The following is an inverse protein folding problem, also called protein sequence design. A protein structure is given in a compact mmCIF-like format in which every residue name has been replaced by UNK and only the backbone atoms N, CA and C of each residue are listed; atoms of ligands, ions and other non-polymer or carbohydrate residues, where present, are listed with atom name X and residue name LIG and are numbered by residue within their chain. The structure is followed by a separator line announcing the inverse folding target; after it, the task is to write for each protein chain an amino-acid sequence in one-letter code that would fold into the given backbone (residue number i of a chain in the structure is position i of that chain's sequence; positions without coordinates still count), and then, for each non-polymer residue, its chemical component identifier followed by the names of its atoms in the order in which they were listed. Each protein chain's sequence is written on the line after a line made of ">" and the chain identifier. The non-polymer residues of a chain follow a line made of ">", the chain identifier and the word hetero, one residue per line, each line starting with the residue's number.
data_IF_486574714481
#
_entry.id   IF_486574714481
#
_cell.length_a   1.000
_cell.length_b   1.000
_cell.length_c   1.000
_cell.angle_alpha   90.00
_cell.angle_beta   90.00
_cell.angle_gamma   90.00
#
_symmetry.space_group_name_H-M   'P 1'
#
loop_
_entity.id
_entity.type
_entity.pdbx_description
1 polymer ?
#
# COMPACT_ATOMS: atom_id res chain seq x y z
N UNK A 1 15.47 40.45 -3.04
CA UNK A 1 14.40 40.61 -3.11
C UNK A 1 13.51 39.18 -3.41
N UNK A 2 13.25 38.72 -2.34
CA UNK A 2 11.77 37.96 -2.38
C UNK A 2 10.68 38.32 -1.37
N UNK A 3 10.16 39.09 -1.70
CA UNK A 3 8.42 39.49 -1.14
C UNK A 3 7.20 38.41 -1.53
N UNK A 4 7.48 37.44 -0.67
CA UNK A 4 6.01 37.00 -0.86
C UNK A 4 5.14 38.19 -0.52
N UNK A 5 4.16 37.94 -1.30
CA UNK A 5 2.04 38.01 -0.88
C UNK A 5 1.78 37.20 -1.25
N UNK A 6 1.64 36.59 -0.08
CA UNK A 6 0.49 36.83 1.10
C UNK A 6 -0.80 37.00 0.35
N UNK A 7 -1.19 36.90 -0.57
CA UNK A 7 -2.35 36.62 -0.52
C UNK A 7 -3.34 35.54 -1.96
N UNK A 8 -2.62 34.23 -2.08
CA UNK A 8 -3.32 33.21 -2.59
C UNK A 8 -4.46 32.44 -1.56
N UNK A 9 -5.61 32.21 -1.89
CA UNK A 9 -6.79 31.12 -1.33
C UNK A 9 -5.82 29.99 -0.83
N UNK A 10 -6.10 29.08 -0.26
CA UNK A 10 -5.83 27.46 -0.62
C UNK A 10 -6.28 27.15 -1.50
N UNK A 11 -5.33 26.36 -2.31
CA UNK A 11 -5.78 25.60 -3.54
C UNK A 11 -6.71 24.25 -3.16
N UNK A 12 -7.19 24.15 -4.30
CA UNK A 12 -8.09 22.98 -4.29
C UNK A 12 -7.09 21.69 -3.60
N UNK A 13 -6.10 21.72 -4.21
CA UNK A 13 -5.20 20.47 -3.95
C UNK A 13 -4.88 20.48 -2.87
N UNK A 14 -4.18 21.73 -2.26
CA UNK A 14 -3.59 21.49 -0.59
C UNK A 14 -4.88 21.65 0.12
N UNK A 15 -5.94 22.28 -0.21
CA UNK A 15 -7.14 22.18 0.40
C UNK A 15 -7.56 20.18 0.58
N UNK A 16 -7.67 20.02 -0.38
CA UNK A 16 -8.32 18.00 -0.59
C UNK A 16 -7.11 17.39 0.23
N UNK A 17 -5.79 17.62 0.37
CA UNK A 17 -4.53 16.89 0.70
C UNK A 17 -4.68 17.00 2.47
N UNK A 18 -5.16 18.51 2.74
CA UNK A 18 -5.67 18.54 4.27
C UNK A 18 -6.41 17.89 4.69
N UNK A 19 -7.55 17.54 4.11
CA UNK A 19 -8.94 16.40 4.21
C UNK A 19 -8.15 15.84 5.42
N UNK A 20 -8.95 15.31 6.53
CA UNK A 20 -8.94 14.14 7.43
C UNK A 20 -8.78 12.84 6.98
N UNK A 21 -7.91 11.75 6.97
CA UNK A 21 -7.88 10.86 6.07
C UNK A 21 -7.25 11.29 4.88
N UNK A 22 -6.80 12.26 4.46
CA UNK A 22 -5.87 12.49 3.50
C UNK A 22 -4.34 12.51 3.29
N UNK A 23 -3.99 12.34 4.65
CA UNK A 23 -2.56 12.82 5.20
C UNK A 23 -1.38 11.88 4.29
N UNK A 24 -1.91 10.50 3.83
CA UNK A 24 -1.18 9.97 2.71
C UNK A 24 -0.71 10.28 1.49
N UNK A 25 -1.38 11.07 0.61
CA UNK A 25 -1.67 11.85 -0.70
C UNK A 25 -0.06 12.49 -0.66
N UNK A 26 0.59 13.17 -1.94
CA UNK A 26 1.23 13.72 -1.89
C UNK A 26 0.81 15.43 -2.56
N UNK A 27 0.84 15.88 -2.44
CA UNK A 27 0.29 17.34 -3.53
C UNK A 27 1.02 17.25 -4.62
N UNK A 28 0.15 16.76 -6.06
CA UNK A 28 0.51 16.91 -7.03
C UNK A 28 1.14 18.46 -8.02
N UNK A 29 1.95 18.93 -8.23
CA UNK A 29 1.95 19.88 -9.04
C UNK A 29 1.61 20.16 -10.25
N UNK A 30 1.12 21.14 -10.20
CA UNK A 30 0.33 21.79 -11.36
C UNK A 30 0.83 21.94 -13.01
N UNK A 31 1.90 21.51 -12.93
CA UNK A 31 3.09 21.61 -14.29
C UNK A 31 2.75 20.03 -14.63
N UNK A 32 2.78 19.16 -13.35
CA UNK A 32 2.28 17.50 -13.68
C UNK A 32 0.99 17.29 -14.14
N UNK A 33 -0.12 18.35 -13.99
CA UNK A 33 -1.35 18.06 -14.16
C UNK A 33 -1.42 18.44 -15.49
N UNK A 34 -1.05 20.35 -16.03
CA UNK A 34 -0.92 20.80 -17.56
C UNK A 34 -0.17 19.72 -18.35
N UNK A 35 0.33 19.14 -18.33
CA UNK A 35 0.81 18.17 -19.36
C UNK A 35 0.00 16.82 -19.87
N UNK A 36 -0.73 17.10 -20.81
CA UNK A 36 -1.78 16.45 -21.10
C UNK A 36 -1.64 14.88 -21.43
N UNK A 37 -0.23 14.99 -21.62
CA UNK A 37 0.50 13.42 -22.14
C UNK A 37 0.42 12.18 -20.59
N UNK A 38 1.01 13.34 -19.30
CA UNK A 38 0.38 12.19 -18.01
C UNK A 38 -0.97 12.58 -17.74
N UNK A 39 -2.17 13.00 -18.27
CA UNK A 39 -3.60 12.73 -17.97
C UNK A 39 -3.89 11.62 -19.15
N UNK A 40 -3.42 11.21 -20.38
CA UNK A 40 -3.47 10.26 -21.08
C UNK A 40 -4.54 8.89 -20.83
N UNK A 41 -5.91 8.70 -21.26
CA UNK A 41 -6.42 7.73 -21.08
C UNK A 41 -7.78 7.75 -20.05
N UNK A 42 -7.54 8.95 -19.00
CA UNK A 42 -7.95 9.10 -18.02
C UNK A 42 -9.26 9.50 -17.97
N UNK A 43 -9.99 10.09 -19.09
CA UNK A 43 -10.93 11.21 -19.72
C UNK A 43 -12.17 9.93 -19.37
N UNK A 44 -12.03 8.72 -20.23
CA UNK A 44 -12.73 8.24 -20.62
C UNK A 44 -13.26 7.30 -19.14
N UNK A 45 -12.77 7.80 -17.96
CA UNK A 45 -12.81 6.70 -16.71
C UNK A 45 -13.56 7.51 -15.68
N UNK A 46 -13.59 8.87 -16.00
CA UNK A 46 -14.15 10.01 -15.22
C UNK A 46 -15.18 11.03 -16.06
N UNK A 47 -16.33 10.49 -14.86
CA UNK A 47 -17.66 11.94 -15.60
C UNK A 47 -17.42 13.43 -15.23
N UNK A 48 -17.60 13.66 -16.24
CA UNK A 48 -17.62 15.01 -16.22
C UNK A 48 -16.06 15.89 -15.72
N UNK A 49 -14.77 15.02 -16.72
CA UNK A 49 -13.79 15.18 -16.87
C UNK A 49 -13.43 16.58 -16.95
N UNK A 50 -13.83 17.58 -17.51
CA UNK A 50 -13.40 18.83 -17.94
C UNK A 50 -13.66 19.94 -16.74
N UNK A 51 -15.01 19.59 -16.46
CA UNK A 51 -15.35 20.49 -15.15
C UNK A 51 -14.63 20.01 -14.05
N UNK A 52 -14.24 18.67 -14.05
CA UNK A 52 -13.34 17.95 -12.30
C UNK A 52 -11.72 18.70 -12.78
N UNK A 53 -11.02 18.90 -14.16
CA UNK A 53 -10.15 19.14 -14.52
C UNK A 53 -10.47 20.50 -13.86
N UNK A 54 -10.89 21.28 -14.41
CA UNK A 54 -11.16 23.20 -13.70
C UNK A 54 -10.69 23.15 -12.56
N UNK A 55 -12.28 22.43 -11.77
CA UNK A 55 -12.48 22.42 -10.19
C UNK A 55 -10.65 22.14 -9.42
N UNK A 56 -9.88 20.82 -10.19
CA UNK A 56 -8.85 20.71 -10.08
C UNK A 56 -7.35 21.78 -9.66
N UNK A 57 -8.03 22.79 -10.65
CA UNK A 57 -6.77 23.45 -11.28
C UNK A 57 -7.10 25.06 -10.76
N UNK A 58 -8.66 25.18 -10.16
CA UNK A 58 -8.80 25.92 -9.48
C UNK A 58 -9.00 27.49 -10.64
N UNK A 59 -9.15 27.41 -11.71
CA UNK A 59 -10.08 27.73 -12.89
C UNK A 59 -11.39 28.34 -12.86
N UNK A 60 -11.23 29.58 -12.42
CA UNK A 60 -12.92 30.28 -12.39
C UNK A 60 -13.37 29.55 -14.01
N UNK A 61 -15.00 29.55 -13.46
CA UNK A 61 -15.81 29.05 -14.90
C UNK A 61 -16.27 30.56 -15.62
N UNK A 62 -15.85 30.41 -16.77
CA UNK A 62 -16.03 31.67 -17.59
C UNK A 62 -17.60 31.78 -17.24
N UNK A 63 -17.94 32.93 -16.80
CA UNK A 63 -19.11 33.72 -16.17
C UNK A 63 -19.99 33.84 -17.43
N UNK A 64 -19.51 34.01 -18.55
CA UNK A 64 -19.88 34.74 -19.90
C UNK A 64 -20.84 33.96 -20.69
N UNK A 65 -20.91 32.53 -20.25
CA UNK A 65 -21.86 31.76 -21.03
C UNK A 65 -23.08 31.13 -20.64
N UNK A 66 -23.34 31.91 -19.12
CA UNK A 66 -25.14 31.84 -18.66
C UNK A 66 -25.83 32.58 -18.55
N UNK A 67 -25.84 34.30 -18.92
CA UNK A 67 -26.08 35.17 -18.69
C UNK A 67 -27.20 35.51 -20.08
N UNK A 68 -27.32 34.85 -21.23
CA UNK A 68 -28.00 35.08 -22.63
C UNK A 68 -29.34 34.58 -22.43
N UNK A 69 -29.78 33.99 -21.68
CA UNK A 69 -30.94 32.87 -21.46
C UNK A 69 -32.31 33.39 -20.37
N UNK A 70 -32.27 34.41 -19.60
CA UNK A 70 -33.45 34.80 -18.98
C UNK A 70 -33.51 36.35 -19.17
N UNK A 71 -33.57 37.04 -20.49
CA UNK A 71 -34.15 38.23 -21.06
C UNK A 71 -35.73 38.44 -21.43
N UNK A 72 -36.47 37.23 -20.83
CA UNK A 72 -38.05 36.91 -20.70
C UNK A 72 -38.69 37.26 -19.49
N UNK A 73 -38.52 37.78 -19.01
CA UNK A 73 -39.56 38.81 -17.80
C UNK A 73 -39.88 39.95 -16.83
N UNK A 74 -40.41 40.70 -17.87
CA UNK A 74 -41.18 41.84 -17.28
C UNK A 74 -43.20 41.86 -18.12
N UNK A 75 -43.17 41.22 -16.90
CA UNK A 75 -44.69 41.75 -16.68
C UNK A 75 -45.32 41.95 -15.36
N UNK A 76 -45.22 43.30 -14.94
CA UNK A 76 -45.38 43.62 -13.67
C UNK A 76 -47.41 43.05 -13.91
N UNK A 77 -48.03 42.56 -13.28
CA UNK A 77 -49.29 42.43 -13.04
C UNK A 77 -49.18 42.18 -11.51
N UNK A 78 -49.97 43.26 -10.84
CA UNK A 78 -50.37 43.57 -9.50
C UNK A 78 -51.45 42.19 -9.31
N UNK A 79 -51.81 41.49 -8.65
CA UNK A 79 -52.22 40.65 -8.02
C UNK A 79 -52.35 39.90 -7.00
N UNK A 80 -52.47 40.48 -5.70
CA UNK A 80 -52.20 39.69 -3.80
C UNK A 80 -53.32 38.61 -4.48
N UNK A 81 -53.01 37.37 -4.48
CA UNK A 81 -53.56 36.12 -4.26
C UNK A 81 -53.13 35.80 -2.41
N UNK A 82 -54.14 36.01 -1.85
CA UNK A 82 -54.63 35.34 -0.35
C UNK A 82 -54.87 33.85 -0.41
N UNK A 83 -54.07 33.14 -0.67
CA UNK A 83 -54.28 31.15 -1.06
C UNK A 83 -53.17 30.45 -0.63
N UNK A 84 -53.51 29.89 0.39
CA UNK A 84 -52.05 28.60 1.28
C UNK A 84 -51.42 27.56 0.00
N UNK A 85 -50.94 28.22 -1.42
CA UNK A 85 -50.65 26.75 -2.65
C UNK A 85 -49.27 27.81 -2.83
N UNK A 86 -48.18 27.40 -2.82
CA UNK A 86 -46.89 27.95 -2.87
C UNK A 86 -46.76 28.28 -4.45
N UNK A 87 -46.59 29.40 -4.86
CA UNK A 87 -46.79 29.98 -6.35
C UNK A 87 -45.82 28.97 -6.89
N UNK A 88 -45.89 28.06 -8.24
CA UNK A 88 -45.44 27.39 -9.31
C UNK A 88 -43.94 27.74 -9.48
N UNK A 89 -43.39 29.10 -9.76
CA UNK A 89 -42.75 29.85 -9.69
C UNK A 89 -41.84 29.61 -8.91
N UNK A 90 -42.30 29.57 -7.45
CA UNK A 90 -41.27 28.89 -6.57
C UNK A 90 -40.48 27.43 -6.90
N UNK A 91 -41.65 26.63 -7.17
CA UNK A 91 -41.36 25.17 -7.18
C UNK A 91 -40.39 25.28 -8.92
N UNK A 92 -40.20 26.02 -9.15
CA UNK A 92 -39.61 25.75 -10.63
C UNK A 92 -37.85 26.56 -9.97
N UNK A 93 -37.89 27.72 -9.53
CA UNK A 93 -36.86 28.08 -8.76
C UNK A 93 -36.02 26.96 -7.84
N UNK A 94 -36.79 25.88 -6.95
CA UNK A 94 -36.45 25.00 -6.06
C UNK A 94 -35.52 23.80 -6.80
N UNK A 95 -36.50 23.42 -8.03
CA UNK A 95 -35.77 22.30 -8.79
C UNK A 95 -34.45 22.88 -9.64
N UNK A 96 -34.79 24.31 -10.33
CA UNK A 96 -33.44 24.87 -10.49
C UNK A 96 -32.19 24.62 -9.49
N UNK A 97 -31.92 25.12 -8.32
CA UNK A 97 -31.69 24.95 -7.44
C UNK A 97 -31.11 23.64 -7.29
N UNK A 98 -31.80 22.71 -7.07
CA UNK A 98 -31.71 21.06 -6.84
C UNK A 98 -30.44 20.80 -7.53
N UNK A 99 -30.68 20.94 -8.94
CA UNK A 99 -30.33 20.43 -10.27
C UNK A 99 -28.63 21.19 -10.10
N UNK A 100 -28.63 22.54 -10.02
CA UNK A 100 -27.54 22.87 -10.01
C UNK A 100 -26.32 22.21 -8.65
N UNK A 101 -27.26 22.46 -7.17
CA UNK A 101 -26.48 21.45 -6.49
C UNK A 101 -26.46 20.07 -6.55
N UNK A 102 -27.27 19.24 -7.64
CA UNK A 102 -26.50 17.87 -7.66
C UNK A 102 -25.53 17.79 -8.89
N UNK A 103 -25.58 18.55 -9.77
CA UNK A 103 -24.17 18.73 -10.66
C UNK A 103 -23.26 18.80 -10.06
N UNK A 104 -22.92 20.08 -9.25
CA UNK A 104 -21.31 20.53 -8.37
C UNK A 104 -21.10 19.21 -7.56
N UNK A 105 -22.04 18.26 -6.69
CA UNK A 105 -21.82 17.29 -5.80
C UNK A 105 -21.20 16.48 -7.20
N UNK A 106 -21.80 15.99 -8.13
CA UNK A 106 -20.96 15.41 -9.63
C UNK A 106 -19.48 15.49 -9.65
N UNK A 107 -19.51 16.65 -9.97
CA UNK A 107 -18.38 17.41 -10.22
C UNK A 107 -17.42 17.36 -9.04
N UNK A 108 -17.56 17.60 -8.09
CA UNK A 108 -16.64 17.63 -6.59
C UNK A 108 -16.66 15.81 -6.79
N UNK A 109 -17.34 14.71 -6.79
CA UNK A 109 -17.55 13.39 -6.77
C UNK A 109 -16.18 13.24 -7.97
N UNK A 110 -16.17 13.52 -8.97
CA UNK A 110 -15.13 13.60 -10.44
C UNK A 110 -14.01 14.07 -10.04
N UNK A 111 -14.03 15.40 -9.76
CA UNK A 111 -12.41 15.24 -9.03
C UNK A 111 -11.65 14.79 -8.07
N UNK A 112 -12.13 14.34 -7.16
CA UNK A 112 -11.87 13.02 -5.76
C UNK A 112 -11.42 11.70 -6.82
N UNK A 113 -12.21 12.02 -7.43
CA UNK A 113 -11.50 10.66 -8.34
C UNK A 113 -10.88 10.69 -9.64
N UNK A 114 -10.62 11.95 -10.25
CA UNK A 114 -9.46 12.00 -11.41
C UNK A 114 -8.67 12.74 -10.68
N UNK A 115 -8.34 13.28 -8.93
CA UNK A 115 -6.75 13.58 -8.51
C UNK A 115 -6.66 12.33 -7.74
N UNK A 116 -7.48 11.49 -7.80
CA UNK A 116 -6.80 9.97 -7.26
C UNK A 116 -6.07 9.17 -8.13
N UNK A 117 -6.69 9.26 -9.19
CA UNK A 117 -5.80 8.91 -10.83
C UNK A 117 -4.95 9.53 -11.33
N UNK A 118 -4.45 10.58 -10.79
CA UNK A 118 -3.19 11.48 -11.19
C UNK A 118 -2.36 11.05 -10.55
N UNK A 119 -2.93 11.29 -9.22
CA UNK A 119 -1.80 11.13 -7.92
C UNK A 119 -1.27 9.72 -7.89
N UNK A 120 -2.26 8.44 -8.47
CA UNK A 120 -1.19 7.10 -8.80
C UNK A 120 -0.39 7.64 -9.93
N UNK A 121 -0.35 8.24 -10.63
CA UNK A 121 0.64 8.27 -11.67
C UNK A 121 2.06 9.17 -11.34
N UNK A 122 1.72 10.25 -10.68
CA UNK A 122 2.71 11.31 -9.91
C UNK A 122 3.54 10.35 -9.11
N UNK A 123 2.57 9.61 -7.93
CA UNK A 123 4.06 9.33 -6.85
C UNK A 123 4.95 7.98 -7.59
N UNK A 124 4.74 7.98 -9.03
CA UNK A 124 5.15 7.11 -9.79
C UNK A 124 6.68 7.53 -10.80
N UNK A 125 6.31 9.19 -10.83
CA UNK A 125 7.28 10.06 -11.31
C UNK A 125 8.33 10.10 -10.28
N UNK A 126 9.39 10.91 -10.74
CA UNK A 126 10.56 11.49 -9.86
C UNK A 126 10.42 12.22 -9.19
N UNK A 127 9.40 13.21 -9.20
CA UNK A 127 9.05 14.45 -8.28
C UNK A 127 8.42 13.78 -7.15
N UNK A 128 7.19 12.76 -7.44
CA UNK A 128 6.31 12.67 -6.89
C UNK A 128 6.70 11.76 -5.66
N UNK A 129 8.04 10.18 -6.17
CA UNK A 129 8.80 9.70 -5.44
C UNK A 129 10.06 10.50 -3.84
N UNK A 130 9.98 11.86 -4.44
CA UNK A 130 10.90 12.28 -3.88
C UNK A 130 9.87 12.90 -2.66
N UNK A 131 8.80 13.46 -3.09
CA UNK A 131 7.66 14.17 -1.42
C UNK A 131 7.51 12.92 -1.49
N UNK A 132 7.14 11.98 -1.53
CA UNK A 132 6.89 10.41 -0.81
C UNK A 132 7.97 9.94 0.04
N UNK A 133 9.12 9.87 -0.14
CA UNK A 133 10.54 10.09 0.31
C UNK A 133 10.53 10.61 1.52
N UNK A 134 10.47 11.94 1.31
CA UNK A 134 10.47 13.14 2.62
C UNK A 134 9.33 12.34 3.77
N UNK A 135 7.78 12.14 3.24
CA UNK A 135 6.75 11.88 4.16
C UNK A 135 7.59 10.56 4.53
N UNK A 136 7.86 9.52 4.00
CA UNK A 136 8.07 8.27 4.29
C UNK A 136 9.28 8.34 5.57
N UNK A 137 10.53 9.30 4.91
CA UNK A 137 11.34 10.06 6.18
C UNK A 137 10.83 9.87 7.17
N UNK A 138 9.78 11.11 7.69
CA UNK A 138 9.16 11.52 8.63
C UNK A 138 7.93 10.41 9.66
N UNK A 139 7.85 9.15 8.95
CA UNK A 139 6.63 8.51 9.87
C UNK A 139 5.41 9.02 9.27
N UNK A 140 5.32 9.49 8.08
CA UNK A 140 3.73 10.25 8.32
C UNK A 140 2.89 8.81 7.90
N UNK A 141 3.12 7.66 7.13
CA UNK A 141 2.47 6.50 6.61
C UNK A 141 2.39 5.66 7.56
N UNK A 142 2.92 5.91 9.17
CA UNK A 142 2.80 4.77 9.85
C UNK A 142 3.75 4.14 10.05
N UNK A 143 3.84 3.03 11.45
CA UNK A 143 4.28 1.83 10.97
C UNK A 143 3.77 0.72 10.88
N UNK A 144 4.86 -0.69 10.60
CA UNK A 144 4.29 -2.00 10.99
C UNK A 144 3.73 -2.55 12.04
N UNK A 145 2.41 -2.81 12.27
CA UNK A 145 1.44 -3.92 13.29
C UNK A 145 2.37 -4.97 13.78
N UNK A 146 2.84 -5.30 12.95
CA UNK A 146 3.86 -6.62 13.53
C UNK A 146 4.87 -6.17 14.48
N UNK A 147 4.55 -6.75 15.81
CA UNK A 147 5.72 -6.63 16.74
C UNK A 147 7.25 -6.65 16.58
N UNK A 148 7.24 -7.96 15.74
CA UNK A 148 8.61 -8.39 15.50
C UNK A 148 9.52 -7.79 14.33
N UNK A 149 8.69 -6.62 13.98
CA UNK A 149 9.16 -5.75 13.09
C UNK A 149 9.78 -4.35 13.43
N UNK A 150 9.57 -4.91 14.66
CA UNK A 150 10.40 -3.55 15.37
C UNK A 150 9.19 -2.29 14.92
N UNK A 151 8.95 -1.60 14.61
CA UNK A 151 8.18 -0.47 14.16
C UNK A 151 8.61 -0.14 13.04
N UNK A 152 8.92 -0.92 11.90
CA UNK A 152 9.66 -0.70 10.68
C UNK A 152 8.32 0.21 9.80
N UNK A 153 8.41 1.83 9.41
CA UNK A 153 8.41 2.30 8.83
C UNK A 153 7.53 1.66 7.48
N UNK A 154 6.29 2.00 6.85
CA UNK A 154 5.24 1.75 5.95
C UNK A 154 4.95 2.22 4.74
N UNK A 155 4.45 2.01 3.85
CA UNK A 155 3.85 2.97 2.31
C UNK A 155 2.71 2.42 2.60
N UNK A 156 2.20 3.58 1.91
CA UNK A 156 0.92 3.59 1.48
C UNK A 156 0.74 2.63 0.07
N UNK A 157 -0.11 1.54 -0.26
CA UNK A 157 -0.28 0.94 -1.82
C UNK A 157 -1.99 0.39 -1.88
N UNK A 158 -1.98 0.05 -3.36
CA UNK A 158 -2.96 -0.60 -3.53
C UNK A 158 -3.19 -2.03 -3.64
N UNK A 159 -4.34 -2.88 -3.56
CA UNK A 159 -4.23 -4.20 -4.23
C UNK A 159 -4.62 -4.11 -5.23
N UNK A 160 -5.20 -3.71 -6.25
CA UNK A 160 -5.72 -3.47 -7.38
C UNK A 160 -5.66 -1.93 -7.92
N UNK A 161 -5.63 -1.92 -9.01
CA UNK A 161 -5.55 -0.35 -9.88
C UNK A 161 -7.01 -0.07 -10.60
N UNK A 162 -7.91 -1.10 -10.18
CA UNK A 162 -9.32 -0.86 -10.48
C UNK A 162 -9.79 0.39 -9.28
N UNK A 163 -10.17 1.27 -9.50
CA UNK A 163 -10.87 1.95 -8.32
C UNK A 163 -12.43 1.14 -7.87
N UNK A 164 -12.64 1.41 -6.78
CA UNK A 164 -14.01 0.97 -5.85
C UNK A 164 -13.89 -0.16 -4.88
N UNK A 165 -12.45 -1.20 -5.85
CA UNK A 165 -12.33 -2.33 -5.40
C UNK A 165 -11.99 -2.71 -3.97
N UNK A 166 -10.80 -1.99 -3.19
CA UNK A 166 -10.34 -2.08 -2.13
C UNK A 166 -10.07 -0.80 -1.56
N UNK A 167 -9.83 -0.24 -0.15
CA UNK A 167 -9.34 0.57 0.81
C UNK A 167 -7.45 1.08 0.43
N UNK A 168 -7.25 1.79 0.42
CA UNK A 168 -5.78 1.90 0.62
C UNK A 168 -4.71 1.59 1.78
N UNK A 169 -3.83 0.68 1.79
CA UNK A 169 -3.43 -0.37 2.41
C UNK A 169 -2.11 -0.09 2.73
N UNK A 170 -1.12 -0.72 3.85
CA UNK A 170 0.10 0.08 4.29
C UNK A 170 1.10 -1.71 3.84
N UNK A 171 1.94 -1.03 2.93
CA UNK A 171 3.09 -2.34 2.64
C UNK A 171 4.26 -1.93 3.70
N UNK A 172 4.78 -2.75 4.10
CA UNK A 172 5.60 -3.26 5.22
C UNK A 172 7.17 -3.73 4.24
N UNK A 173 8.01 -2.95 4.26
CA UNK A 173 9.48 -3.57 3.72
C UNK A 173 9.94 -4.94 4.41
N UNK A 174 9.37 -4.33 5.93
CA UNK A 174 10.55 -5.71 6.29
C UNK A 174 10.05 -6.65 6.38
N UNK A 175 8.42 -7.07 6.76
CA UNK A 175 8.35 -8.70 6.72
C UNK A 175 7.37 -8.92 5.12
N UNK A 176 7.71 -7.91 4.06
CA UNK A 176 6.87 -8.07 2.97
C UNK A 176 5.23 -8.29 2.70
N UNK A 177 4.44 -7.60 3.64
CA UNK A 177 3.25 -8.15 3.72
C UNK A 177 2.40 -6.51 3.71
N UNK A 178 1.08 -7.10 3.13
CA UNK A 178 -0.02 -5.96 3.20
C UNK A 178 -0.42 -6.00 4.47
N UNK A 179 -1.21 -4.41 5.28
CA UNK A 179 -1.79 -4.49 6.29
C UNK A 179 -2.65 -3.12 6.15
N UNK A 180 -3.95 -3.46 6.52
CA UNK A 180 -5.13 -2.30 6.92
C UNK A 180 -4.42 -1.07 7.45
N UNK A 181 -4.91 0.16 7.40
CA UNK A 181 -3.93 0.80 8.23
C UNK A 181 -5.03 1.41 9.74
N UNK A 182 -4.78 1.17 10.80
CA UNK A 182 -5.21 1.19 11.95
C UNK A 182 -6.70 2.10 12.29
N UNK A 183 -6.41 3.44 11.83
CA UNK A 183 -7.37 4.27 12.51
C UNK A 183 -8.86 4.14 10.69
N UNK A 184 -9.54 3.91 11.14
CA UNK A 184 -10.80 3.89 10.35
C UNK A 184 -10.78 5.13 10.01
N UNK A 185 -10.60 6.51 9.77
CA UNK A 185 -10.63 7.40 8.89
C UNK A 185 -9.82 7.25 7.80
N UNK A 186 -8.90 6.06 7.37
CA UNK A 186 -8.49 5.93 6.12
C UNK A 186 -9.31 4.86 5.19
N UNK A 187 -10.52 4.76 6.01
CA UNK A 187 -11.00 3.60 5.05
C UNK A 187 -11.92 3.88 3.87
N UNK A 188 -12.32 5.44 3.51
CA UNK A 188 -13.29 5.79 2.99
C UNK A 188 -11.91 6.34 1.54
N UNK A 189 -11.08 6.00 1.84
CA UNK A 189 -9.70 6.26 0.33
C UNK A 189 -9.31 5.20 -0.33
N UNK A 190 -9.81 5.15 -1.79
CA UNK A 190 -9.21 4.34 -2.77
C UNK A 190 -7.89 3.74 -2.41
N UNK A 191 -7.22 2.22 -2.79
CA UNK A 191 -6.25 1.95 -3.09
C UNK A 191 -5.83 2.08 -4.29
N UNK A 192 -6.63 2.39 -5.25
CA UNK A 192 -6.15 2.63 -6.93
C UNK A 192 -5.46 4.06 -6.63
N UNK A 193 -5.61 4.95 -5.99
CA UNK A 193 -4.65 6.21 -6.01
C UNK A 193 -3.27 5.99 -5.65
N UNK A 194 -3.21 5.21 -4.62
CA UNK A 194 -1.58 4.33 -4.77
C UNK A 194 -1.25 3.64 -5.84
N UNK A 195 -2.34 2.95 -6.14
CA UNK A 195 -1.87 1.53 -7.42
C UNK A 195 -0.99 0.37 -6.40
N UNK A 196 -0.64 -0.34 -7.32
CA UNK A 196 0.10 -1.75 -6.80
C UNK A 196 1.01 -1.69 -7.35
N UNK A 197 2.35 -0.92 -8.04
CA UNK A 197 3.43 -0.55 -8.53
C UNK A 197 4.29 0.13 -7.77
N UNK A 198 3.71 1.27 -7.33
CA UNK A 198 4.28 2.28 -6.02
C UNK A 198 5.06 1.65 -5.16
N UNK A 199 4.72 0.95 -4.09
CA UNK A 199 5.66 0.23 -3.24
C UNK A 199 6.78 -0.35 -3.63
N UNK A 200 6.39 -1.46 -4.38
CA UNK A 200 7.73 -1.89 -4.68
C UNK A 200 8.71 -0.81 -6.20
N UNK A 201 8.39 0.06 -6.58
CA UNK A 201 9.05 0.72 -7.36
C UNK A 201 10.27 1.61 -6.57
N UNK A 202 9.16 2.10 -5.29
CA UNK A 202 9.84 3.42 -4.38
C UNK A 202 11.33 2.08 -3.60
N UNK A 203 11.36 1.25 -3.14
CA UNK A 203 12.25 0.63 -2.53
C UNK A 203 13.15 -0.01 -4.00
N UNK A 204 13.00 -0.16 -5.24
CA UNK A 204 14.23 0.00 -6.36
C UNK A 204 14.71 1.46 -6.76
N UNK A 205 13.90 2.63 -6.10
CA UNK A 205 14.58 3.81 -6.71
C UNK A 205 15.35 4.20 -5.62
N UNK A 206 14.90 4.04 -4.34
CA UNK A 206 15.69 4.11 -2.94
C UNK A 206 16.76 2.85 -2.53
N UNK A 207 17.82 2.29 -2.91
CA UNK A 207 17.90 1.17 -2.23
C UNK A 207 18.78 0.97 -1.02
N UNK A 208 19.57 1.89 -1.08
CA UNK A 208 20.29 2.84 -0.37
C UNK A 208 19.63 2.73 1.36
N UNK A 209 18.34 2.77 1.54
CA UNK A 209 17.15 3.40 2.31
C UNK A 209 17.45 2.09 3.20
N UNK A 210 17.46 2.47 4.65
CA UNK A 210 17.23 1.56 5.68
C UNK A 210 16.40 0.85 6.33
N UNK A 211 16.12 -0.24 5.70
CA UNK A 211 14.73 -1.13 6.43
C UNK A 211 14.80 -1.97 7.41
N UNK A 212 16.13 -2.05 7.69
CA UNK A 212 16.41 -3.02 8.92
C UNK A 212 16.41 -1.93 9.95
N UNK A 213 14.87 -2.04 10.84
CA UNK A 213 14.48 -1.55 12.35
C UNK A 213 16.05 -1.54 13.05
N UNK A 214 16.59 -0.19 13.37
CA UNK A 214 17.62 -0.26 14.21
C UNK A 214 17.09 -1.03 15.66
N UNK A 215 17.63 -1.99 15.84
CA UNK A 215 17.57 -2.70 16.73
C UNK A 215 17.61 -1.79 18.62
N UNK A 216 16.34 -1.05 18.54
CA UNK A 216 16.59 0.01 19.71
C UNK A 216 17.31 -0.74 20.94
N UNK A 217 18.00 -0.46 21.78
CA UNK A 217 18.50 -0.13 22.91
C UNK A 217 17.48 0.45 23.90
N UNK A 218 16.14 -0.25 23.46
CA UNK A 218 14.89 0.05 24.71
C UNK A 218 14.97 -0.61 25.49
N UNK A 219 15.67 -1.79 25.96
CA UNK A 219 15.63 -2.88 27.11
C UNK A 219 16.14 -2.32 28.47
N UNK A 220 16.64 -0.92 28.73
CA UNK A 220 17.76 -0.38 29.88
C UNK A 220 16.62 0.42 30.51
N UNK A 221 15.66 0.74 30.29
CA UNK A 221 14.57 1.65 31.33
C UNK A 221 13.63 1.60 32.06
N UNK A 222 13.17 -0.35 32.26
CA UNK A 222 11.90 -0.68 33.04
C UNK A 222 12.66 -1.46 34.32
N UNK A 223 13.71 -2.02 34.39
CA UNK A 223 14.42 -2.83 35.74
C UNK A 223 15.15 -2.27 36.56
N UNK A 224 14.86 -1.33 37.13
CA UNK A 224 15.12 -0.78 38.61
C UNK A 224 15.43 -1.88 39.53
N UNK A 225 16.40 -2.03 40.07
CA UNK A 225 16.77 -2.34 41.39
C UNK A 225 16.40 -3.91 42.13
N UNK A 226 17.09 -4.81 41.74
CA UNK A 226 17.73 -6.19 42.30
C UNK A 226 17.70 -7.22 41.87
N UNK A 227 18.74 -7.58 41.40
CA UNK A 227 19.38 -9.03 41.35
C UNK A 227 20.99 -8.99 41.71
N UNK A 228 21.23 -9.09 42.21
CA UNK A 228 22.90 -9.56 42.80
C UNK A 228 23.61 -10.76 41.55
N UNK A 229 24.71 -10.11 40.98
CA UNK A 229 25.65 -11.13 40.19
C UNK A 229 26.14 -12.45 40.60
N UNK A 230 25.00 -13.09 40.38
CA UNK A 230 25.80 -14.59 40.17
C UNK A 230 26.35 -15.36 38.98
N UNK A 231 27.37 -14.93 38.63
CA UNK A 231 28.23 -15.15 37.38
C UNK A 231 28.06 -16.84 37.33
N UNK A 232 26.87 -17.60 36.41
CA UNK A 232 26.91 -18.88 36.24
C UNK A 232 26.93 -19.56 34.99
N UNK A 233 28.09 -19.50 34.84
CA UNK A 233 28.34 -20.17 33.09
C UNK A 233 27.08 -21.19 32.92
N UNK A 234 26.46 -20.88 31.36
CA UNK A 234 25.90 -21.56 30.62
C UNK A 234 27.06 -22.53 29.94
N UNK A 235 26.63 -23.74 29.57
CA UNK A 235 27.67 -24.44 29.18
C UNK A 235 27.20 -24.50 27.63
N UNK A 236 28.61 -24.28 26.84
CA UNK A 236 28.33 -24.21 25.44
C UNK A 236 28.00 -25.26 24.75
N UNK A 237 26.45 -25.44 24.02
CA UNK A 237 25.55 -26.76 23.56
C UNK A 237 25.14 -26.41 22.74
N UNK A 238 25.28 -25.57 21.85
CA UNK A 238 24.80 -25.71 20.08
C UNK A 238 25.65 -24.74 19.01
N UNK A 239 25.99 -25.98 18.76
CA UNK A 239 26.87 -25.54 17.36
C UNK A 239 26.18 -24.79 16.35
N UNK A 240 26.02 -23.59 16.56
CA UNK A 240 25.48 -23.03 15.55
C UNK A 240 26.65 -22.54 14.59
N UNK A 241 25.99 -23.37 13.67
CA UNK A 241 27.50 -23.04 12.47
C UNK A 241 27.35 -21.65 11.66
N UNK A 242 27.98 -20.60 12.16
CA UNK A 242 28.08 -19.43 11.66
C UNK A 242 28.00 -19.28 10.07
N UNK A 243 26.73 -18.53 9.58
CA UNK A 243 27.01 -18.78 8.22
C UNK A 243 27.74 -18.07 7.75
N UNK A 244 28.67 -18.72 5.99
CA UNK A 244 29.38 -18.33 5.37
C UNK A 244 29.60 -16.77 5.20
N UNK A 245 30.58 -16.36 4.78
CA UNK A 245 30.62 -14.40 4.66
C UNK A 245 29.64 -14.20 3.30
N UNK A 246 28.87 -13.32 4.25
CA UNK A 246 27.60 -12.96 3.77
C UNK A 246 27.94 -11.59 2.67
N UNK A 247 27.66 -11.63 1.46
CA UNK A 247 27.85 -10.17 1.02
C UNK A 247 27.19 -9.41 1.66
N UNK A 248 27.96 -7.57 1.39
CA UNK A 248 27.49 -6.54 2.09
C UNK A 248 25.98 -6.11 1.34
N UNK A 249 26.07 -6.23 -0.24
CA UNK A 249 25.12 -6.02 -1.51
C UNK A 249 24.93 -7.22 -2.16
N UNK A 250 23.76 -7.71 -2.63
CA UNK A 250 23.00 -8.73 -3.45
C UNK A 250 22.33 -8.05 -4.34
N UNK A 251 22.44 -8.34 -5.80
CA UNK A 251 21.69 -7.66 -6.97
C UNK A 251 21.48 -6.32 -6.89
N UNK A 252 22.34 -5.54 -6.10
CA UNK A 252 22.49 -3.98 -6.11
C UNK A 252 21.14 -3.71 -5.13
N UNK A 253 21.08 -4.51 -3.71
CA UNK A 253 20.58 -4.10 -2.58
C UNK A 253 21.41 -4.39 -1.78
N UNK A 254 21.29 -3.42 -0.36
CA UNK A 254 21.42 -4.09 1.04
C UNK A 254 20.78 -5.54 1.80
N UNK A 255 22.23 -6.38 1.50
CA UNK A 255 21.46 -7.79 2.39
C UNK A 255 20.73 -7.49 3.72
N UNK A 256 21.46 -6.54 4.67
CA UNK A 256 20.28 -6.06 5.72
C UNK A 256 19.49 -5.46 5.22
N UNK A 257 18.64 -5.21 4.55
CA UNK A 257 17.23 -4.37 3.91
C UNK A 257 16.52 -5.64 3.16
N UNK A 258 16.86 -6.71 2.78
CA UNK A 258 16.89 -7.79 2.85
C UNK A 258 15.78 -8.76 3.41
N UNK A 259 14.16 -8.46 3.74
CA UNK A 259 13.08 -9.00 4.88
C UNK A 259 13.93 -8.93 5.72
N UNK A 260 14.50 -7.60 6.78
CA UNK A 260 15.02 -8.11 7.74
C UNK A 260 13.95 -8.33 9.17
N UNK A 261 12.96 -8.25 8.44
CA UNK A 261 11.48 -8.83 9.30
C UNK A 261 11.25 -10.25 9.50
N UNK A 262 11.57 -11.28 8.25
CA UNK A 262 11.77 -12.42 8.58
C UNK A 262 13.16 -13.61 8.80
N UNK A 263 12.86 -14.72 8.84
CA UNK A 263 13.55 -15.74 9.54
C UNK A 263 13.63 -16.03 10.78
N UNK A 264 14.38 -16.71 11.44
CA UNK A 264 13.93 -17.91 12.64
C UNK A 264 14.05 -16.98 14.00
N UNK A 265 14.52 -15.95 14.09
CA UNK A 265 14.13 -14.68 14.86
C UNK A 265 13.56 -13.88 14.84
N UNK A 266 12.20 -14.10 13.89
CA UNK A 266 11.22 -13.00 13.85
C UNK A 266 10.16 -14.10 13.70
N UNK A 267 10.09 -15.38 13.68
CA UNK A 267 8.83 -16.16 13.83
C UNK A 267 8.17 -16.09 15.66
N UNK A 268 6.92 -15.79 15.67
CA UNK A 268 6.51 -15.85 16.95
C UNK A 268 5.94 -17.12 17.02
N UNK A 269 6.73 -17.46 18.38
CA UNK A 269 6.68 -19.04 19.10
C UNK A 269 5.28 -18.97 19.78
N UNK A 270 4.76 -19.54 20.00
CA UNK A 270 3.29 -19.80 20.88
C UNK A 270 3.75 -20.89 22.25
N UNK A 271 3.24 -20.01 23.31
CA UNK A 271 3.80 -20.91 24.52
C UNK A 271 2.54 -20.84 25.51
N UNK A 272 2.24 -21.75 26.27
CA UNK A 272 1.23 -21.82 27.57
C UNK A 272 2.17 -22.16 28.62
N UNK A 273 2.19 -21.95 29.78
CA UNK A 273 2.42 -22.03 30.56
C UNK A 273 3.96 -22.24 30.98
N UNK A 274 4.81 -21.42 29.78
CA UNK A 274 6.12 -21.83 29.66
C UNK A 274 6.44 -22.84 28.40
N UNK A 275 5.60 -23.94 28.11
CA UNK A 275 6.19 -24.72 26.98
C UNK A 275 5.26 -24.23 25.97
N UNK A 276 6.27 -24.86 25.15
CA UNK A 276 6.14 -24.52 23.46
C UNK A 276 4.84 -25.31 22.89
N UNK A 277 4.08 -23.96 22.00
CA UNK A 277 2.54 -25.67 21.95
C UNK A 277 3.11 -26.25 20.69
N UNK A 278 3.17 -27.77 20.91
CA UNK A 278 3.33 -28.42 19.76
C UNK A 278 2.58 -28.27 18.23
N UNK A 279 3.20 -28.13 17.03
CA UNK A 279 2.95 -28.31 15.72
C UNK A 279 1.34 -28.97 15.71
N UNK A 280 1.82 -30.21 16.32
CA UNK A 280 0.42 -31.31 15.87
C UNK A 280 -0.48 -30.65 16.83
N UNK A 281 -0.56 -29.57 17.66
CA UNK A 281 -1.82 -29.32 18.42
C UNK A 281 -2.52 -28.85 17.46
N UNK A 282 -4.20 -28.29 17.59
CA UNK A 282 -5.09 -27.59 16.92
C UNK A 282 -4.84 -26.38 17.09
N UNK A 283 -4.38 -25.81 18.04
CA UNK A 283 -3.80 -24.33 18.16
C UNK A 283 -2.50 -24.50 17.99
N UNK A 284 -1.97 -25.12 17.70
CA UNK A 284 -0.35 -25.44 17.36
C UNK A 284 0.25 -23.77 16.19
N UNK A 285 1.18 -23.21 16.02
CA UNK A 285 1.64 -22.52 14.94
C UNK A 285 1.20 -22.90 13.73
N UNK A 286 0.75 -22.37 12.50
CA UNK A 286 0.73 -22.51 11.36
C UNK A 286 0.80 -21.79 10.21
N UNK A 287 1.39 -21.80 9.07
CA UNK A 287 1.59 -21.24 7.90
C UNK A 287 3.02 -20.28 8.45
N UNK A 288 4.18 -21.24 9.18
CA UNK A 288 5.26 -20.78 9.40
C UNK A 288 6.28 -20.42 8.04
N UNK A 289 5.89 -20.94 6.99
CA UNK A 289 6.50 -20.69 5.71
C UNK A 289 6.58 -19.60 5.19
N UNK A 290 4.86 -18.66 5.19
CA UNK A 290 5.17 -17.52 4.84
C UNK A 290 6.06 -16.46 5.83
N UNK A 291 7.01 -17.01 6.24
CA UNK A 291 7.47 -16.31 7.04
C UNK A 291 9.04 -16.52 7.65
N UNK A 292 9.35 -17.44 6.91
CA UNK A 292 10.72 -18.24 6.99
C UNK A 292 12.14 -17.37 5.62
N UNK A 293 12.85 -17.15 6.17
CA UNK A 293 14.07 -16.49 5.30
C UNK A 293 15.61 -17.26 5.71
N UNK A 294 15.59 -17.51 4.47
CA UNK A 294 16.94 -18.98 4.52
C UNK A 294 18.29 -17.88 5.47
N UNK A 295 19.07 -19.00 5.63
CA UNK A 295 19.85 -18.44 7.17
C UNK A 295 21.15 -17.73 5.92
N UNK A 296 21.33 -18.47 5.40
CA UNK A 296 22.44 -18.25 3.79
C UNK A 296 21.71 -17.66 2.80
N UNK A 297 22.08 -15.82 2.77
CA UNK A 297 21.21 -15.35 1.71
C UNK A 297 22.57 -15.31 0.51
N UNK A 298 23.30 -15.96 0.01
CA UNK A 298 23.66 -16.59 -0.88
C UNK A 298 22.50 -17.13 -1.82
N UNK A 299 21.39 -18.60 -1.30
CA UNK A 299 20.82 -19.02 -1.75
C UNK A 299 19.88 -18.35 -2.65
N UNK A 300 19.96 -16.62 -2.11
CA UNK A 300 18.82 -16.02 -3.16
C UNK A 300 19.34 -15.25 -4.30
N UNK A 301 20.71 -15.37 -4.42
CA UNK A 301 21.45 -15.02 -5.23
C UNK A 301 21.19 -15.39 -6.86
N UNK A 302 19.84 -15.30 -7.36
CA UNK A 302 19.54 -15.51 -8.53
C UNK A 302 20.60 -15.43 -9.84
N UNK A 303 21.37 -14.36 -9.87
CA UNK A 303 22.55 -13.81 -10.72
C UNK A 303 23.37 -14.97 -11.01
N UNK A 304 23.88 -15.46 -9.59
CA UNK A 304 25.47 -15.79 -9.59
C UNK A 304 24.49 -17.41 -9.62
N UNK A 305 23.09 -17.99 -9.32
CA UNK A 305 22.98 -19.48 -10.12
C UNK A 305 22.56 -19.20 -11.27
N UNK A 306 22.10 -18.65 -12.09
CA UNK A 306 22.01 -18.13 -14.04
C UNK A 306 22.96 -18.55 -14.28
N UNK A 307 23.90 -17.35 -14.49
CA UNK A 307 25.75 -17.39 -14.54
C UNK A 307 26.11 -19.19 -13.90
N UNK A 308 26.25 -19.56 -13.26
CA UNK A 308 26.65 -20.67 -12.77
C UNK A 308 26.03 -21.77 -13.70
N UNK A 309 24.86 -21.70 -14.03
CA UNK A 309 24.53 -22.88 -14.80
C UNK A 309 24.10 -22.61 -16.55
N UNK A 310 25.05 -20.82 -16.81
CA UNK A 310 24.96 -21.05 -18.07
C UNK A 310 26.21 -20.50 -18.24
N UNK A 311 27.45 -21.21 -17.56
CA UNK A 311 29.31 -20.43 -18.45
C UNK A 311 29.40 -21.28 -19.37
N UNK A 312 28.61 -21.68 -20.07
CA UNK A 312 28.96 -22.70 -21.34
C UNK A 312 28.61 -22.14 -22.43
N UNK A 313 28.36 -20.63 -22.45
CA UNK A 313 27.98 -19.49 -23.43
C UNK A 313 29.05 -18.64 -23.77
N UNK A 314 29.44 -18.54 -24.62
CA UNK A 314 30.47 -17.61 -24.51
C UNK A 314 29.64 -15.96 -24.79
N UNK A 315 30.20 -14.90 -24.83
CA UNK A 315 29.84 -13.41 -24.57
C UNK A 315 29.59 -13.14 -26.11
N UNK A 316 29.22 -13.70 -27.13
CA UNK A 316 28.55 -13.44 -28.64
C UNK A 316 27.80 -14.38 -29.30
N UNK A 317 26.27 -14.55 -28.57
CA UNK A 317 25.44 -15.14 -29.30
C UNK A 317 24.34 -14.26 -29.04
N UNK A 318 23.95 -13.38 -30.39
CA UNK A 318 23.05 -12.66 -29.89
C UNK A 318 21.78 -13.57 -29.38
N UNK A 319 21.21 -13.61 -28.47
CA UNK A 319 19.66 -13.99 -28.17
C UNK A 319 18.81 -13.80 -28.33
N UNK A 320 18.23 -14.50 -29.56
CA UNK A 320 16.78 -14.39 -30.34
C UNK A 320 15.56 -15.79 -30.30
N UNK A 321 16.55 -16.24 -29.62
CA UNK A 321 15.89 -17.52 -29.46
C UNK A 321 15.43 -18.31 -27.42
N UNK A 322 14.60 -18.13 -27.22
CA UNK A 322 13.85 -18.47 -25.78
C UNK A 322 13.96 -19.95 -25.92
N UNK A 323 14.75 -20.80 -25.92
CA UNK A 323 15.18 -21.94 -25.89
C UNK A 323 14.33 -22.88 -24.83
N UNK A 324 13.70 -23.70 -24.79
CA UNK A 324 13.20 -24.74 -23.92
C UNK A 324 13.94 -24.95 -22.51
N UNK A 325 15.20 -25.19 -22.56
CA UNK A 325 16.32 -25.17 -21.49
C UNK A 325 15.90 -24.15 -20.17
N UNK A 326 15.63 -22.69 -21.13
CA UNK A 326 15.42 -21.69 -19.87
C UNK A 326 14.22 -21.36 -19.12
N UNK A 327 13.33 -22.89 -19.66
CA UNK A 327 12.00 -23.12 -19.01
C UNK A 327 12.22 -24.14 -17.83
N UNK A 328 13.32 -24.82 -18.34
CA UNK A 328 13.55 -26.04 -17.15
C UNK A 328 14.85 -25.50 -16.32
N UNK A 329 15.09 -25.21 -16.80
CA UNK A 329 16.38 -24.21 -15.40
C UNK A 329 15.52 -23.40 -14.37
N UNK A 330 14.55 -22.51 -15.06
CA UNK A 330 13.48 -22.12 -14.22
C UNK A 330 12.71 -22.85 -13.16
N UNK A 331 12.01 -23.94 -13.87
CA UNK A 331 11.23 -25.32 -13.30
C UNK A 331 12.12 -25.54 -11.99
N UNK A 332 13.74 -26.16 -12.75
CA UNK A 332 14.35 -26.62 -11.25
C UNK A 332 14.63 -25.70 -9.85
N UNK A 333 14.69 -24.62 -10.44
CA UNK A 333 15.19 -23.48 -9.20
C UNK A 333 13.93 -23.06 -8.57
N UNK A 334 12.78 -23.55 -8.69
CA UNK A 334 11.33 -23.36 -8.19
C UNK A 334 10.93 -24.81 -7.37
N UNK A 335 11.48 -26.04 -8.30
CA UNK A 335 11.41 -27.44 -7.61
C UNK A 335 12.11 -27.24 -6.46
N UNK A 336 13.43 -27.15 -6.27
CA UNK A 336 14.58 -26.70 -5.21
C UNK A 336 13.77 -25.79 -4.14
N UNK A 337 13.29 -24.27 -4.75
CA UNK A 337 12.11 -23.90 -4.19
C UNK A 337 10.91 -24.54 -2.76
N UNK A 338 10.16 -25.45 -3.50
CA UNK A 338 9.21 -26.31 -2.96
C UNK A 338 9.70 -27.33 -2.38
N UNK A 339 11.02 -27.38 -1.81
CA UNK A 339 11.75 -28.53 -0.80
C UNK A 339 11.73 -27.80 0.47
N UNK A 340 11.32 -26.51 1.15
CA UNK A 340 10.71 -26.39 2.06
C UNK A 340 9.54 -27.50 2.80
N UNK A 341 10.23 -27.95 3.92
CA UNK A 341 9.74 -29.17 4.51
C UNK A 341 8.66 -29.20 4.94
N UNK A 342 7.34 -29.32 4.08
CA UNK A 342 6.22 -30.12 3.60
C UNK A 342 6.00 -31.20 3.33
N UNK A 343 6.12 -32.05 5.67
CA UNK A 343 6.31 -33.26 5.89
C UNK A 343 5.33 -33.96 4.88
N UNK A 344 5.83 -35.16 4.29
CA UNK A 344 4.76 -35.85 3.28
C UNK A 344 3.53 -36.06 4.25
N UNK A 345 2.98 -35.75 4.11
CA UNK A 345 1.62 -36.24 5.03
C UNK A 345 1.41 -38.33 4.57
N UNK A 346 1.35 -38.81 6.01
CA UNK A 346 1.70 -40.33 5.82
C UNK A 346 -0.10 -40.48 5.78
N UNK A 347 -0.31 -41.06 4.45
CA UNK A 347 -1.57 -41.41 4.27
C UNK A 347 -2.38 -43.01 5.54
N UNK A 348 -2.89 -42.21 6.37
CA UNK A 348 -3.77 -43.43 6.89
C UNK A 348 -4.01 -44.42 6.00
N UNK A 349 -5.02 -45.19 6.50
CA UNK A 349 -5.48 -46.12 5.78
C UNK A 349 -6.84 -45.64 5.88
N UNK A 350 -8.25 -46.46 5.45
CA UNK A 350 -9.54 -45.46 5.31
C UNK A 350 -10.36 -46.50 6.40
N UNK A 351 -10.44 -46.07 7.29
CA UNK A 351 -11.07 -46.27 8.72
C UNK A 351 -10.50 -45.47 9.75
N UNK A 352 -11.21 -44.40 9.38
CA UNK A 352 -11.22 -43.24 10.85
C UNK A 352 -12.34 -41.85 9.84
N UNK A 353 -13.33 -41.79 11.06
CA UNK A 353 -14.39 -40.52 10.33
C UNK A 353 -13.78 -39.44 10.51
N UNK A 354 -14.02 -38.78 9.36
CA UNK A 354 -13.54 -37.52 8.91
C UNK A 354 -14.34 -36.40 9.60
N UNK A 355 -13.38 -35.25 10.33
CA UNK A 355 -13.35 -34.05 11.61
C UNK A 355 -14.41 -32.64 10.65
N UNK A 356 -14.98 -33.07 9.73
CA UNK A 356 -15.50 -32.13 8.86
C UNK A 356 -16.96 -32.29 8.46
N UNK A 357 -17.83 -33.00 9.39
CA UNK A 357 -19.59 -33.11 9.13
C UNK A 357 -19.60 -31.94 10.18
N UNK A 358 -19.97 -30.88 9.51
CA UNK A 358 -20.38 -29.27 10.55
C UNK A 358 -22.28 -29.46 10.42
N UNK A 359 -23.48 -31.06 10.65
CA UNK A 359 -24.02 -30.80 10.70
C UNK A 359 -24.97 -29.83 11.88
N UNK A 360 -25.46 -28.84 11.50
CA UNK A 360 -26.31 -27.96 12.34
C UNK A 360 -26.89 -28.76 13.26
N UNK A 361 -26.47 -28.29 15.09
CA UNK A 361 -27.63 -28.76 15.36
C UNK A 361 -28.46 -28.09 16.40
N UNK A 362 -29.43 -27.72 15.92
CA UNK A 362 -30.23 -26.22 16.46
C UNK A 362 -30.63 -27.05 17.93
N UNK A 363 -30.09 -25.89 19.04
CA UNK A 363 -30.52 -25.65 19.86
C UNK A 363 -31.75 -25.38 20.30
N UNK A 364 -33.18 -26.48 21.07
CA UNK A 364 -34.24 -25.59 21.37
C UNK A 364 -34.95 -26.75 22.05
N UNK A 365 -35.25 -26.32 23.36
CA UNK A 365 -35.53 -26.57 24.17
C UNK A 365 -35.69 -27.66 24.97
#
# INVERSE_FOLDING_TARGET
>A
MSLISDGAGETWISSYCSLMGHEYFAEVSEEFIEDDFNLTGLGPLVPRYKEALELILDVEPDSDEEDEEDDDEYEEDEDIVLGDERSPDYKKSERRHNRVASDLSVIESSGELLYGLIHQRYITSRQGMQQMFEKYQLQHFGSCPRVLCGGCKVLPVGRSDIPGRDTVKLYCPSCQDIYTPPNSRFQSVDGAFFGTTFGCLFFMTFPELDVAAKAETGASALAGANARRTSLNSPSGSNVSQPPNQPVQLNGFNVANIAPGLGVSKIYEPRIYGFKVSERAKSGPRMKWLRMKPEDINELDETTIYHSGHAGNGPDCDDDEEGQADRDATLNVINQRKKAPIRRRRVVAPNGTDPMDTNGGKAGK
#
